data_IF_807225564314
#
_entry.id   IF_807225564314
#
_cell.length_a   1.000
_cell.length_b   1.000
_cell.length_c   1.000
_cell.angle_alpha   90.00
_cell.angle_beta   90.00
_cell.angle_gamma   90.00
#
_symmetry.space_group_name_H-M   'P 1'
#
loop_
_entity.id
_entity.type
_entity.pdbx_description
1 polymer ?
#
# COMPACT_ATOMS: atom_id res chain seq x y z
N UNK A 1 -20.76 6.32 48.89
CA UNK A 1 -21.55 7.27 47.99
C UNK A 1 -20.66 7.96 47.01
N UNK A 2 -20.04 7.34 45.74
CA UNK A 2 -19.71 7.85 44.77
C UNK A 2 -20.94 7.52 43.23
N UNK A 3 -21.39 8.60 43.02
CA UNK A 3 -22.60 8.48 42.05
C UNK A 3 -21.38 8.74 40.78
N UNK A 4 -21.59 7.95 39.53
CA UNK A 4 -21.09 8.27 38.30
C UNK A 4 -21.72 8.90 37.70
N UNK A 5 -21.61 9.62 36.90
CA UNK A 5 -22.57 10.61 36.17
C UNK A 5 -23.30 9.91 34.73
N UNK A 6 -24.57 9.46 34.88
CA UNK A 6 -25.05 9.06 33.60
C UNK A 6 -24.65 9.79 32.91
N UNK A 7 -24.22 8.87 31.69
CA UNK A 7 -24.50 9.38 29.99
C UNK A 7 -25.74 9.15 29.81
N UNK A 8 -26.53 9.75 30.13
CA UNK A 8 -27.89 10.14 29.24
C UNK A 8 -27.90 11.32 28.70
N UNK A 9 -27.58 11.71 27.97
CA UNK A 9 -28.33 13.02 26.72
C UNK A 9 -26.96 13.16 25.21
N UNK A 10 -27.11 12.70 24.67
CA UNK A 10 -26.65 13.22 23.10
C UNK A 10 -27.09 12.28 22.36
N UNK A 11 -28.16 11.48 22.03
CA UNK A 11 -27.93 10.93 20.83
C UNK A 11 -29.00 11.75 20.11
N UNK A 12 -28.92 12.24 18.80
CA UNK A 12 -29.77 13.09 18.42
C UNK A 12 -30.95 12.29 17.49
N UNK A 13 -32.20 12.85 17.83
CA UNK A 13 -33.52 12.41 17.01
C UNK A 13 -33.20 11.63 15.59
N UNK A 14 -32.52 12.35 15.31
CA UNK A 14 -32.25 11.91 14.06
C UNK A 14 -31.58 10.25 13.59
N UNK A 15 -31.47 9.89 14.61
CA UNK A 15 -31.05 8.51 14.66
C UNK A 15 -31.94 7.06 14.45
N UNK A 16 -33.02 7.76 15.46
CA UNK A 16 -34.19 6.68 15.68
C UNK A 16 -34.99 5.88 14.26
N UNK A 17 -34.52 6.51 12.93
CA UNK A 17 -34.90 5.79 12.32
C UNK A 17 -34.86 4.39 11.29
N UNK A 18 -34.65 3.52 11.70
CA UNK A 18 -34.54 2.53 10.80
C UNK A 18 -34.88 3.13 9.19
N UNK A 19 -34.35 3.99 8.28
CA UNK A 19 -34.36 3.49 6.88
C UNK A 19 -33.16 2.13 6.69
N UNK A 20 -34.23 1.48 6.06
CA UNK A 20 -32.75 0.60 5.45
C UNK A 20 -32.41 0.93 4.45
N UNK A 21 -31.19 1.34 4.18
CA UNK A 21 -30.03 1.52 3.18
C UNK A 21 -31.00 1.35 2.14
N UNK A 22 -31.82 0.04 1.51
CA UNK A 22 -31.81 -0.29 0.38
C UNK A 22 -33.19 0.73 -0.34
N UNK A 23 -33.69 1.54 0.58
CA UNK A 23 -35.13 2.76 -0.01
C UNK A 23 -34.27 4.10 0.01
N UNK A 24 -33.32 4.17 0.39
CA UNK A 24 -32.80 5.97 0.46
C UNK A 24 -33.10 5.86 -0.98
N UNK A 25 -33.96 6.57 -1.10
CA UNK A 25 -34.54 8.03 -2.25
C UNK A 25 -32.83 8.78 -2.02
N UNK A 26 -32.59 8.88 -3.40
CA UNK A 26 -31.53 9.65 -3.60
C UNK A 26 -31.49 10.99 -3.17
N UNK A 27 -32.51 11.21 -2.43
CA UNK A 27 -32.87 12.69 -1.68
C UNK A 27 -32.96 12.03 0.20
N UNK A 28 -32.91 11.61 0.40
CA UNK A 28 -32.10 11.02 1.66
C UNK A 28 -30.76 10.93 2.07
N UNK A 29 -29.61 11.03 0.76
CA UNK A 29 -28.38 10.69 0.95
C UNK A 29 -27.64 12.23 1.52
N UNK A 30 -26.90 12.22 2.35
CA UNK A 30 -25.87 13.45 2.45
C UNK A 30 -25.37 14.13 0.83
N UNK A 31 -25.17 15.33 1.00
CA UNK A 31 -25.07 15.84 -0.13
C UNK A 31 -23.83 15.33 -0.94
N UNK A 32 -22.86 15.72 0.12
CA UNK A 32 -21.66 14.50 -0.34
C UNK A 32 -21.60 13.47 -0.86
N UNK A 33 -22.47 12.50 -0.25
CA UNK A 33 -22.59 11.55 -0.81
C UNK A 33 -23.08 11.14 -2.21
N UNK A 34 -24.29 11.86 -2.70
CA UNK A 34 -24.42 12.32 -4.16
C UNK A 34 -23.47 12.89 -4.76
N UNK A 35 -22.71 13.53 -4.32
CA UNK A 35 -22.00 14.02 -5.65
C UNK A 35 -21.02 13.00 -5.42
N UNK A 36 -20.50 12.37 -4.81
CA UNK A 36 -19.47 11.58 -4.83
C UNK A 36 -19.78 10.80 -5.93
N UNK A 37 -21.36 9.69 -5.65
CA UNK A 37 -21.56 8.62 -6.05
C UNK A 37 -21.88 9.08 -7.86
N UNK A 38 -22.49 9.81 -7.74
CA UNK A 38 -22.39 10.85 -9.31
C UNK A 38 -21.36 11.18 -9.95
N UNK A 39 -19.93 11.63 -9.64
CA UNK A 39 -18.78 11.98 -9.82
C UNK A 39 -17.95 10.71 -10.06
N UNK A 40 -18.23 9.83 -9.08
CA UNK A 40 -16.86 8.91 -9.29
C UNK A 40 -17.67 7.27 -9.62
N UNK A 41 -18.63 6.96 -9.60
CA UNK A 41 -19.22 5.91 -9.51
C UNK A 41 -20.43 5.58 -10.24
N UNK A 42 -21.43 6.43 -10.51
CA UNK A 42 -22.54 6.27 -11.68
C UNK A 42 -21.98 6.32 -13.19
N UNK A 43 -22.39 5.69 -13.77
CA UNK A 43 -21.81 5.62 -15.33
C UNK A 43 -23.12 5.55 -16.50
N UNK A 44 -23.04 6.34 -17.44
CA UNK A 44 -24.63 6.28 -18.15
C UNK A 44 -25.39 7.36 -17.57
N UNK A 45 -26.48 6.73 -17.47
CA UNK A 45 -27.97 7.01 -17.31
C UNK A 45 -27.95 6.72 -16.21
N UNK A 46 -27.02 5.98 -15.21
CA UNK A 46 -27.14 5.70 -13.82
C UNK A 46 -27.49 6.56 -12.48
N UNK A 47 -28.03 6.21 -11.39
CA UNK A 47 -28.23 7.94 -10.76
C UNK A 47 -28.23 7.58 -9.51
N UNK A 48 -28.66 6.29 -8.98
CA UNK A 48 -28.95 5.44 -7.72
C UNK A 48 -27.71 4.44 -7.35
N UNK A 49 -27.38 4.22 -6.26
CA UNK A 49 -26.35 3.26 -6.15
C UNK A 49 -26.75 1.70 -6.11
N UNK A 50 -28.20 1.68 -6.16
CA UNK A 50 -28.91 0.08 -6.60
C UNK A 50 -28.73 0.11 -8.63
N UNK A 51 -28.62 1.04 -9.38
CA UNK A 51 -27.97 1.30 -10.23
C UNK A 51 -26.44 0.30 -10.81
N UNK A 52 -25.65 1.18 -9.60
CA UNK A 52 -24.70 0.79 -10.24
C UNK A 52 -23.92 -0.62 -9.28
N UNK A 53 -24.65 -0.94 -8.59
CA UNK A 53 -24.64 -2.47 -8.02
C UNK A 53 -24.82 -3.15 -8.59
N UNK A 54 -26.30 -2.82 -9.81
CA UNK A 54 -26.75 -3.82 -10.67
C UNK A 54 -25.50 -4.36 -11.82
N UNK A 55 -25.11 -3.29 -12.11
CA UNK A 55 -23.92 -2.88 -12.89
C UNK A 55 -22.84 -4.08 -12.94
N UNK A 56 -22.44 -4.09 -11.69
CA UNK A 56 -21.28 -4.55 -11.09
C UNK A 56 -21.69 -6.04 -10.83
N UNK A 57 -22.65 -6.45 -10.11
CA UNK A 57 -23.36 -7.91 -9.74
C UNK A 57 -22.84 -8.46 -11.30
N UNK A 58 -23.98 -7.89 -12.64
CA UNK A 58 -23.69 -8.44 -13.60
C UNK A 58 -22.30 -8.52 -14.29
N UNK A 59 -21.49 -7.64 -14.15
CA UNK A 59 -20.54 -8.07 -14.92
C UNK A 59 -19.12 -8.78 -14.26
N UNK A 60 -19.83 -8.72 -13.21
CA UNK A 60 -18.77 -10.14 -12.27
C UNK A 60 -19.77 -11.20 -12.68
N UNK A 61 -20.58 -12.00 -12.90
CA UNK A 61 -21.31 -12.69 -12.88
C UNK A 61 -21.09 -13.48 -14.57
N UNK A 62 -20.82 -12.02 -15.22
CA UNK A 62 -20.63 -12.77 -17.01
C UNK A 62 -19.19 -12.98 -16.94
N UNK A 63 -18.31 -13.43 -16.29
CA UNK A 63 -16.96 -14.35 -16.17
C UNK A 63 -17.15 -15.56 -15.84
N UNK A 64 -17.90 -15.73 -15.04
CA UNK A 64 -18.38 -16.86 -14.17
C UNK A 64 -18.48 -17.78 -15.06
N UNK A 65 -18.02 -19.41 -14.60
CA UNK A 65 -19.10 -20.39 -15.69
C UNK A 65 -20.46 -20.42 -15.92
N UNK A 66 -21.00 -19.95 -14.94
CA UNK A 66 -22.87 -19.96 -15.35
C UNK A 66 -22.81 -18.81 -14.63
N UNK A 67 -23.32 -17.51 -15.66
CA UNK A 67 -23.33 -15.90 -15.06
C UNK A 67 -24.96 -15.92 -14.41
N UNK A 68 -25.78 -16.72 -15.07
CA UNK A 68 -26.95 -17.15 -14.65
C UNK A 68 -27.00 -17.52 -13.39
N UNK A 69 -26.55 -18.03 -12.74
CA UNK A 69 -26.26 -18.44 -11.35
C UNK A 69 -25.95 -17.74 -10.67
N UNK A 70 -24.87 -16.50 -11.00
CA UNK A 70 -23.99 -15.49 -10.18
C UNK A 70 -24.78 -14.33 -9.86
N UNK A 71 -25.50 -14.15 -10.53
CA UNK A 71 -25.72 -12.20 -11.01
C UNK A 71 -26.67 -11.96 -9.90
N UNK A 72 -27.66 -13.05 -9.46
CA UNK A 72 -28.44 -12.56 -8.19
C UNK A 72 -27.56 -12.81 -7.37
N UNK A 73 -26.95 -13.65 -6.69
CA UNK A 73 -26.17 -13.59 -5.45
C UNK A 73 -25.06 -12.91 -5.31
N UNK A 74 -24.40 -12.36 -6.37
CA UNK A 74 -23.95 -10.88 -6.26
C UNK A 74 -24.55 -9.93 -5.77
N UNK A 75 -25.72 -9.74 -6.53
CA UNK A 75 -26.29 -8.54 -6.16
C UNK A 75 -26.93 -8.14 -4.84
N UNK A 76 -27.15 -9.44 -4.49
CA UNK A 76 -28.17 -9.81 -2.77
C UNK A 76 -26.82 -9.60 -1.81
N UNK A 77 -25.42 -9.57 -2.29
CA UNK A 77 -24.12 -9.65 -1.48
C UNK A 77 -23.79 -8.40 -1.26
N UNK A 78 -24.04 -7.55 -2.56
CA UNK A 78 -23.44 -6.27 -2.28
C UNK A 78 -24.53 -4.95 -1.61
N UNK A 79 -26.41 -5.35 -1.83
CA UNK A 79 -27.12 -5.06 -0.93
C UNK A 79 -26.97 -5.18 0.68
N UNK A 80 -26.89 -6.32 0.39
CA UNK A 80 -26.54 -7.06 1.90
C UNK A 80 -24.98 -6.35 3.22
N UNK A 81 -24.94 -5.75 1.68
CA UNK A 81 -23.41 -4.53 2.87
C UNK A 81 -21.86 -4.71 2.12
N UNK A 82 -21.76 -5.63 1.11
CA UNK A 82 -20.54 -5.90 0.93
C UNK A 82 -20.47 -4.89 -0.11
N UNK A 83 -18.66 -4.19 0.20
CA UNK A 83 -18.44 -3.42 -0.66
C UNK A 83 -17.52 -3.42 -1.01
N UNK A 84 -17.22 -3.72 -2.80
CA UNK A 84 -15.72 -4.17 -3.45
C UNK A 84 -15.08 -2.56 -3.36
N UNK A 85 -13.85 -3.32 -3.58
CA UNK A 85 -13.06 -2.14 -3.91
C UNK A 85 -13.52 -0.81 -5.34
N UNK A 86 -13.30 0.29 -4.65
CA UNK A 86 -13.64 1.65 -5.61
C UNK A 86 -13.65 1.27 -6.94
N UNK A 87 -12.03 0.78 -7.43
CA UNK A 87 -12.26 0.25 -9.05
C UNK A 87 -13.23 -0.42 -9.16
N UNK A 88 -13.48 -1.51 -8.76
CA UNK A 88 -14.33 -2.44 -9.50
C UNK A 88 -16.28 -1.75 -9.10
N UNK A 89 -16.30 -0.81 -8.21
CA UNK A 89 -17.23 0.07 -8.36
C UNK A 89 -17.14 1.15 -9.29
N UNK A 90 -16.41 1.79 -9.56
CA UNK A 90 -16.20 2.91 -10.53
C UNK A 90 -16.02 2.10 -12.06
N UNK A 91 -15.36 0.95 -12.44
CA UNK A 91 -15.24 0.59 -13.90
C UNK A 91 -15.77 -0.50 -14.02
N UNK A 92 -16.16 -1.77 -13.46
CA UNK A 92 -16.58 -3.07 -13.66
C UNK A 92 -17.74 -2.84 -14.56
N UNK A 93 -17.73 -3.46 -15.54
CA UNK A 93 -19.21 -3.37 -16.79
C UNK A 93 -18.93 -2.25 -17.32
N UNK A 94 -18.19 -1.76 -17.50
CA UNK A 94 -18.15 0.07 -18.56
C UNK A 94 -16.76 -0.33 -19.71
N UNK A 95 -16.83 0.40 -20.70
CA UNK A 95 -15.83 0.79 -21.42
C UNK A 95 -14.25 1.27 -21.05
N UNK A 96 -14.30 1.06 -19.73
CA UNK A 96 -13.06 2.35 -19.09
C UNK A 96 -11.59 1.16 -18.80
N UNK A 97 -11.01 1.33 -19.74
CA UNK A 97 -9.71 0.59 -19.64
C UNK A 97 -9.15 0.64 -18.13
N UNK A 98 -9.61 0.77 -16.91
CA UNK A 98 -8.99 0.56 -15.66
C UNK A 98 -8.48 -0.74 -15.58
N UNK A 99 -7.73 -0.96 -14.30
CA UNK A 99 -7.54 -1.87 -13.35
C UNK A 99 -8.80 -1.77 -12.48
N UNK A 100 -9.63 -3.54 -11.88
CA UNK A 100 -9.69 -3.48 -11.07
C UNK A 100 -9.41 -4.00 -9.69
N UNK A 101 -7.97 -4.55 -9.89
CA UNK A 101 -7.33 -4.41 -8.47
C UNK A 101 -6.96 -2.75 -7.92
N UNK A 102 -6.56 -2.92 -7.04
CA UNK A 102 -6.26 -1.28 -6.21
C UNK A 102 -4.55 -1.19 -5.88
N UNK A 103 -3.95 -2.12 -5.96
CA UNK A 103 -2.38 -2.13 -5.15
C UNK A 103 -1.19 -3.20 -6.10
N UNK A 104 -0.65 -2.51 -5.79
CA UNK A 104 1.08 -3.68 -7.13
C UNK A 104 2.28 -3.68 -6.07
N UNK A 105 3.03 -4.30 -6.26
CA UNK A 105 4.01 -4.30 -5.73
C UNK A 105 5.18 -4.51 -7.27
N UNK A 106 5.87 -3.74 -7.68
CA UNK A 106 7.05 -3.46 -8.69
C UNK A 106 8.73 -3.90 -8.10
N UNK A 107 9.18 -4.91 -8.36
CA UNK A 107 10.53 -4.72 -8.64
C UNK A 107 11.06 -3.66 -9.23
N UNK A 108 12.25 -3.71 -8.21
CA UNK A 108 13.43 -2.73 -9.44
C UNK A 108 14.81 -2.78 -8.95
N UNK A 109 15.54 -3.68 -10.04
CA UNK A 109 16.71 -3.56 -9.96
C UNK A 109 18.07 -2.34 -10.23
N UNK A 110 19.23 -3.27 -10.33
CA UNK A 110 20.18 -2.17 -9.78
C UNK A 110 21.06 -1.69 -11.23
N UNK A 111 19.70 -1.84 -12.38
CA UNK A 111 20.74 -1.68 -13.87
C UNK A 111 19.63 -0.21 -14.56
N UNK A 112 19.97 0.01 -15.43
CA UNK A 112 19.12 1.18 -15.92
C UNK A 112 17.81 0.59 -16.87
N UNK A 113 18.26 -0.29 -17.81
CA UNK A 113 17.40 -0.82 -18.65
C UNK A 113 17.41 -2.46 -18.77
N UNK A 114 18.54 -2.93 -18.15
CA UNK A 114 19.07 -4.55 -17.75
C UNK A 114 18.00 -5.16 -17.38
N UNK A 115 18.76 -6.33 -16.47
CA UNK A 115 17.83 -7.28 -15.78
C UNK A 115 18.86 -8.02 -15.49
N UNK A 116 18.88 -7.71 -13.85
CA UNK A 116 19.82 -8.22 -12.32
C UNK A 116 19.14 -8.85 -11.50
N UNK A 117 18.93 -10.33 -11.48
CA UNK A 117 18.77 -11.23 -10.46
C UNK A 117 17.18 -11.11 -10.84
N UNK A 118 17.03 -11.40 -11.60
CA UNK A 118 15.55 -11.64 -12.04
C UNK A 118 14.39 -10.22 -12.08
N UNK A 119 14.99 -9.03 -11.75
CA UNK A 119 14.29 -8.01 -11.32
C UNK A 119 14.80 -6.93 -12.76
N UNK A 120 13.80 -6.20 -13.27
CA UNK A 120 13.93 -4.57 -13.96
C UNK A 120 14.85 -3.86 -13.72
N UNK A 121 15.46 -3.48 -14.84
CA UNK A 121 16.32 -2.06 -14.92
C UNK A 121 15.04 -0.73 -14.05
N UNK A 122 15.95 -0.11 -13.47
CA UNK A 122 15.18 0.93 -12.93
C UNK A 122 14.01 1.76 -13.90
N UNK A 123 14.60 1.90 -15.24
CA UNK A 123 13.89 2.97 -16.05
C UNK A 123 12.55 1.79 -16.78
N UNK A 124 12.81 0.21 -16.51
CA UNK A 124 11.71 -0.39 -16.94
C UNK A 124 11.33 -0.48 -15.93
N UNK A 125 11.29 -1.07 -14.89
CA UNK A 125 10.48 -0.48 -13.51
C UNK A 125 9.98 1.03 -13.43
N UNK A 126 9.78 1.78 -13.63
CA UNK A 126 9.56 2.96 -13.93
C UNK A 126 8.21 2.96 -15.03
N UNK A 127 8.33 2.73 -16.30
CA UNK A 127 7.74 2.48 -17.34
C UNK A 127 6.64 1.75 -16.91
N UNK A 128 7.28 0.44 -16.24
CA UNK A 128 5.95 -0.40 -15.76
C UNK A 128 4.73 0.05 -14.97
N UNK A 129 5.44 0.68 -13.94
CA UNK A 129 4.78 1.69 -12.91
C UNK A 129 3.60 2.52 -12.94
N UNK A 130 4.15 3.34 -14.36
CA UNK A 130 3.78 4.59 -15.01
C UNK A 130 2.33 3.81 -15.45
N UNK A 131 2.60 2.81 -16.58
CA UNK A 131 1.67 2.26 -16.95
C UNK A 131 0.25 1.32 -15.74
N UNK A 132 0.76 1.15 -14.85
CA UNK A 132 0.20 0.66 -13.75
C UNK A 132 -1.04 1.83 -13.49
N UNK A 133 -0.16 2.74 -12.59
CA UNK A 133 -0.54 3.97 -12.14
C UNK A 133 -1.74 4.67 -13.35
N UNK A 134 -1.59 4.81 -14.55
CA UNK A 134 -2.38 5.22 -15.46
C UNK A 134 -3.76 4.72 -15.45
N UNK A 135 -3.25 2.91 -15.14
CA UNK A 135 -4.85 2.23 -14.90
C UNK A 135 -5.07 2.69 -13.50
N UNK A 136 -4.45 3.28 -12.82
CA UNK A 136 -5.36 3.70 -11.98
C UNK A 136 -4.88 2.51 -10.48
N UNK A 137 -3.98 1.75 -10.78
CA UNK A 137 -3.10 1.17 -9.86
C UNK A 137 -1.94 1.90 -8.80
N UNK A 138 -2.03 1.51 -7.45
CA UNK A 138 -1.19 2.35 -6.69
C UNK A 138 -0.05 1.21 -6.77
N UNK A 139 0.98 2.01 -6.56
CA UNK A 139 2.31 0.75 -6.70
C UNK A 139 3.35 0.96 -5.25
N UNK A 140 3.93 -0.14 -4.46
CA UNK A 140 5.07 -0.05 -3.52
C UNK A 140 6.21 -1.00 -4.27
N UNK A 141 7.13 -0.29 -4.01
CA UNK A 141 8.62 -1.18 -4.38
C UNK A 141 9.48 -1.07 -3.06
N UNK A 142 10.75 -1.78 -2.95
CA UNK A 142 11.63 -2.28 -2.44
C UNK A 142 13.25 -1.75 -3.70
N UNK A 143 13.73 -0.08 -3.09
CA UNK A 143 14.91 0.00 -3.59
C UNK A 143 16.22 -0.12 -2.97
N UNK A 144 15.61 -1.22 -2.35
CA UNK A 144 17.15 -1.96 -1.63
C UNK A 144 18.02 -2.33 -2.36
N UNK A 145 17.85 -2.85 -3.59
CA UNK A 145 19.25 -3.47 -4.53
C UNK A 145 19.67 -2.39 -5.03
N UNK A 146 18.98 -1.24 -5.08
CA UNK A 146 19.92 -0.08 -6.23
C UNK A 146 21.23 0.16 -5.18
N UNK A 147 22.76 0.21 -5.91
CA UNK A 147 23.80 0.46 -5.45
C UNK A 147 23.69 1.86 -4.56
N UNK A 148 24.13 1.81 -3.28
CA UNK A 148 24.74 3.06 -2.32
C UNK A 148 25.04 4.69 -3.34
N UNK A 149 25.31 5.93 -3.00
CA UNK A 149 25.19 7.18 -3.57
C UNK A 149 27.05 6.95 -3.48
N UNK A 150 27.76 7.68 -4.50
CA UNK A 150 29.09 7.40 -4.64
C UNK A 150 29.91 5.73 -4.91
N UNK A 151 28.91 5.01 -4.76
CA UNK A 151 29.25 3.23 -5.26
C UNK A 151 29.63 3.64 -6.83
N UNK A 152 31.08 2.70 -6.96
CA UNK A 152 31.60 2.31 -8.30
C UNK A 152 30.34 1.66 -9.71
N UNK A 153 30.43 2.56 -10.66
CA UNK A 153 29.75 1.90 -11.68
C UNK A 153 30.72 1.14 -12.64
N UNK A 154 30.63 0.09 -12.74
CA UNK A 154 31.82 -0.23 -13.68
C UNK A 154 31.77 -0.15 -14.87
N UNK A 155 30.75 0.21 -15.68
CA UNK A 155 30.95 0.27 -16.95
C UNK A 155 30.99 1.65 -17.36
N UNK A 156 30.57 2.95 -16.83
CA UNK A 156 31.24 4.33 -16.59
C UNK A 156 32.48 4.12 -16.20
N UNK A 157 32.95 3.68 -15.43
CA UNK A 157 33.81 4.67 -13.84
C UNK A 157 33.17 5.62 -13.54
N UNK A 158 31.74 5.84 -13.34
CA UNK A 158 31.37 7.08 -12.57
C UNK A 158 30.83 6.45 -11.20
N UNK A 159 30.17 7.58 -10.46
CA UNK A 159 30.01 7.16 -9.43
C UNK A 159 28.58 7.01 -9.39
N UNK A 160 27.41 5.84 -8.53
CA UNK A 160 26.24 6.31 -8.68
C UNK A 160 25.52 7.26 -7.71
N UNK A 161 24.55 7.69 -7.92
CA UNK A 161 23.24 8.84 -7.64
C UNK A 161 22.77 8.07 -6.10
N UNK A 162 22.74 7.05 -6.33
CA UNK A 162 21.94 5.76 -4.77
C UNK A 162 20.22 5.76 -5.32
N UNK A 163 19.97 5.31 -4.15
CA UNK A 163 18.51 5.29 -4.62
C UNK A 163 17.55 6.10 -4.07
N UNK A 164 17.84 7.47 -3.47
CA UNK A 164 16.72 8.08 -3.01
C UNK A 164 16.97 9.22 -4.68
N UNK A 165 18.21 9.55 -4.77
CA UNK A 165 18.22 10.21 -6.24
C UNK A 165 16.69 9.55 -7.61
N UNK A 166 16.87 8.34 -7.45
CA UNK A 166 16.11 8.13 -8.77
C UNK A 166 14.06 7.73 -8.21
N UNK A 167 14.05 7.54 -6.68
CA UNK A 167 12.49 7.72 -5.97
C UNK A 167 12.39 9.05 -6.44
N UNK A 168 13.48 10.21 -6.69
CA UNK A 168 12.84 11.90 -7.27
C UNK A 168 11.93 11.56 -8.67
N UNK A 169 12.96 10.82 -9.89
CA UNK A 169 12.45 9.99 -11.13
C UNK A 169 10.95 9.70 -11.12
N UNK A 170 10.97 8.05 -10.05
CA UNK A 170 9.54 8.07 -9.77
C UNK A 170 8.21 8.85 -9.40
N UNK A 171 8.70 9.86 -8.36
CA UNK A 171 8.01 10.81 -7.59
C UNK A 171 7.17 11.43 -8.70
N UNK A 172 8.51 11.98 -9.36
CA UNK A 172 7.77 13.15 -10.53
C UNK A 172 6.83 12.27 -11.54
N UNK A 173 7.76 11.08 -12.08
CA UNK A 173 6.58 10.68 -13.33
C UNK A 173 5.05 10.09 -12.50
N UNK A 174 5.11 10.03 -11.23
CA UNK A 174 3.51 9.90 -10.98
C UNK A 174 3.06 11.29 -10.40
N UNK A 175 3.31 12.49 -10.11
CA UNK A 175 2.94 13.27 -10.07
C UNK A 175 2.10 14.09 -11.67
N UNK A 176 2.99 13.47 -12.63
CA UNK A 176 2.87 13.86 -14.13
C UNK A 176 1.32 13.02 -14.82
N UNK A 177 1.46 11.49 -14.24
CA UNK A 177 0.84 10.39 -14.95
C UNK A 177 -0.47 10.67 -14.10
N UNK A 178 -1.47 10.83 -15.20
CA UNK A 178 -2.41 11.40 -14.70
C UNK A 178 -3.50 9.96 -14.51
N UNK A 179 -4.15 9.18 -13.66
CA UNK A 179 -4.50 8.51 -12.98
C UNK A 179 -6.03 8.06 -13.44
N UNK A 180 -6.58 6.88 -14.43
CA UNK A 180 -7.82 6.55 -14.54
C UNK A 180 -8.47 6.64 -13.58
N UNK A 181 -9.81 7.46 -13.84
CA UNK A 181 -10.91 8.14 -12.57
C UNK A 181 -10.62 8.65 -11.56
N UNK A 182 -9.76 10.17 -11.83
CA UNK A 182 -9.47 11.47 -10.87
C UNK A 182 -8.91 10.87 -9.95
N UNK A 183 -8.29 9.97 -9.22
CA UNK A 183 -7.57 9.76 -8.11
C UNK A 183 -5.63 9.65 -8.82
N UNK A 184 -4.80 10.28 -8.19
CA UNK A 184 -3.77 10.48 -7.85
C UNK A 184 -3.01 9.64 -7.81
N UNK A 185 -1.64 9.27 -7.94
CA UNK A 185 -0.89 7.71 -8.50
C UNK A 185 -0.43 7.98 -6.33
N UNK A 186 -0.35 6.48 -6.13
CA UNK A 186 -0.02 6.54 -4.59
C UNK A 186 1.57 5.56 -4.82
N UNK A 187 2.08 5.90 -4.08
CA UNK A 187 3.50 4.52 -3.98
C UNK A 187 4.05 4.88 -2.55
N UNK A 188 4.58 3.59 -2.88
CA UNK A 188 5.13 3.17 -1.33
C UNK A 188 6.96 2.84 -2.00
N UNK A 189 7.61 3.74 -1.03
CA UNK A 189 9.33 3.38 -1.33
C UNK A 189 9.68 2.78 0.08
N UNK A 190 10.20 1.80 0.01
CA UNK A 190 10.74 0.71 1.13
C UNK A 190 12.43 1.05 1.22
N UNK A 191 13.24 1.50 2.20
CA UNK A 191 14.58 0.67 1.96
C UNK A 191 14.90 0.19 2.96
N UNK A 192 15.60 -1.13 3.15
CA UNK A 192 16.13 -1.86 3.99
C UNK A 192 17.34 -1.58 5.15
N UNK A 193 16.81 -1.71 6.59
CA UNK A 193 17.79 -0.71 7.47
C UNK A 193 19.04 -1.00 7.62
N UNK A 194 19.24 -1.71 6.90
CA UNK A 194 21.28 -1.89 6.71
C UNK A 194 21.43 -1.51 4.92
N UNK A 195 20.72 -1.09 4.69
CA UNK A 195 21.42 -0.41 3.06
C UNK A 195 22.22 1.53 3.70
N UNK A 196 23.33 1.54 3.17
CA UNK A 196 24.41 2.20 3.32
C UNK A 196 23.65 3.91 3.17
N UNK A 197 22.30 3.92 2.01
CA UNK A 197 21.58 5.30 2.39
C UNK A 197 20.70 5.47 3.11
N UNK A 198 20.49 5.00 4.04
CA UNK A 198 19.28 5.12 4.71
C UNK A 198 19.17 6.40 5.31
N UNK A 199 20.43 6.90 6.14
CA UNK A 199 20.04 8.39 6.67
C UNK A 199 19.10 9.28 5.87
N UNK A 200 20.23 9.06 4.37
CA UNK A 200 19.06 10.13 3.26
C UNK A 200 17.55 9.79 3.10
N UNK A 201 17.56 8.18 3.07
CA UNK A 201 16.03 8.15 2.95
C UNK A 201 15.38 8.56 4.02
N UNK A 202 15.89 8.42 5.36
CA UNK A 202 14.93 8.92 6.46
C UNK A 202 15.14 10.51 6.03
N UNK A 203 15.27 11.34 6.29
CA UNK A 203 15.31 12.61 5.94
C UNK A 203 15.00 13.13 4.21
N UNK A 204 14.98 12.12 3.59
CA UNK A 204 13.94 12.66 2.16
C UNK A 204 13.17 13.41 2.12
N UNK A 205 11.85 13.67 2.88
CA UNK A 205 10.87 14.55 2.89
C UNK A 205 11.42 15.79 4.07
N UNK A 206 12.60 15.99 4.24
CA UNK A 206 12.37 17.26 5.21
C UNK A 206 12.24 18.71 3.89
N UNK A 207 12.85 18.51 2.96
CA UNK A 207 12.84 19.42 1.98
C UNK A 207 11.62 19.70 0.88
N UNK A 208 10.19 18.72 1.52
CA UNK A 208 8.97 18.49 0.69
C UNK A 208 9.14 17.36 -0.22
N UNK A 209 10.19 17.28 -0.29
CA UNK A 209 10.92 16.23 -1.47
C UNK A 209 9.47 15.07 -1.73
N UNK A 210 9.83 14.12 -2.24
CA UNK A 210 9.02 12.78 -2.97
C UNK A 210 7.43 12.69 -1.68
N UNK A 211 7.01 13.79 -2.60
CA UNK A 211 5.82 14.04 -1.91
C UNK A 211 4.84 13.27 -2.32
N UNK A 212 4.58 12.24 -3.77
CA UNK A 212 4.17 11.06 -4.26
C UNK A 212 4.49 9.77 -2.85
N UNK A 213 5.51 9.79 -2.48
CA UNK A 213 5.61 9.11 -1.88
C UNK A 213 5.11 8.44 -0.48
N UNK A 214 4.52 7.42 0.12
CA UNK A 214 4.93 6.86 1.57
C UNK A 214 5.95 6.42 1.57
N UNK A 215 6.58 6.39 2.70
CA UNK A 215 8.31 5.71 2.79
C UNK A 215 8.21 5.34 3.83
N UNK A 216 8.69 3.50 3.97
CA UNK A 216 8.92 3.12 5.09
C UNK A 216 10.35 2.07 5.19
N UNK A 217 10.95 2.34 6.56
CA UNK A 217 12.01 1.67 6.74
C UNK A 217 12.21 -0.13 6.77
N UNK A 218 12.45 -0.92 5.84
CA UNK A 218 12.33 -2.65 6.18
C UNK A 218 13.06 -2.58 7.00
N UNK A 219 13.13 -2.92 8.74
CA UNK A 219 13.60 -3.40 9.55
C UNK A 219 13.52 -4.93 9.62
N UNK A 220 14.81 -5.07 10.32
CA UNK A 220 15.26 -6.79 10.38
C UNK A 220 15.18 -7.43 11.76
N UNK A 221 15.01 -8.11 11.99
CA UNK A 221 14.95 -9.22 13.81
C UNK A 221 16.83 -8.66 14.17
N UNK A 222 17.94 -8.76 13.65
CA UNK A 222 18.44 -8.75 13.53
C UNK A 222 18.73 -7.08 13.91
N UNK A 223 18.28 -5.92 13.26
CA UNK A 223 18.66 -5.38 13.72
C UNK A 223 17.97 -4.24 14.83
N UNK A 224 16.74 -4.94 15.29
CA UNK A 224 15.98 -4.75 16.46
C UNK A 224 16.77 -5.14 17.55
N UNK A 225 17.65 -6.34 17.60
CA UNK A 225 18.07 -6.83 18.46
C UNK A 225 19.22 -6.01 19.14
N UNK A 226 20.63 -5.08 17.89
CA UNK A 226 21.05 -4.29 17.99
C UNK A 226 20.84 -3.07 18.46
N UNK A 227 19.07 -2.71 18.32
CA UNK A 227 18.83 -1.30 18.76
C UNK A 227 18.20 -2.01 20.31
N UNK A 228 17.84 -3.21 20.94
CA UNK A 228 17.64 -3.51 22.19
C UNK A 228 19.14 -3.64 23.33
N UNK A 229 20.11 -4.06 22.15
CA UNK A 229 21.39 -4.25 23.24
C UNK A 229 22.23 -3.06 23.28
N UNK A 230 21.82 -1.54 22.64
CA UNK A 230 22.33 -0.51 21.89
C UNK A 230 23.99 -1.14 21.42
N UNK A 231 23.97 -1.82 20.54
CA UNK A 231 24.86 -2.25 19.59
C UNK A 231 25.22 -1.40 18.77
N UNK A 232 26.61 -1.55 18.09
CA UNK A 232 26.71 -1.13 16.65
C UNK A 232 25.89 -2.26 15.37
N UNK A 233 25.48 -1.16 14.49
CA UNK A 233 24.73 -2.02 13.00
C UNK A 233 25.57 -1.91 11.92
N UNK A 234 25.24 -2.33 10.96
CA UNK A 234 26.49 -2.58 9.57
C UNK A 234 25.81 -2.30 8.72
N UNK A 235 25.73 -1.12 7.79
CA UNK A 235 25.24 -0.57 6.65
C UNK A 235 26.13 -0.91 5.72
N UNK A 236 25.49 -2.48 4.52
CA UNK A 236 26.38 -3.32 3.62
C UNK A 236 25.43 -3.39 2.48
N UNK A 237 25.88 -3.86 1.13
CA UNK A 237 25.39 -3.67 0.37
C UNK A 237 26.77 -4.61 -0.36
N UNK A 238 25.72 -5.25 -1.81
CA UNK A 238 26.56 -6.21 -2.88
C UNK A 238 27.79 -5.26 -3.98
N UNK A 239 27.40 -4.06 -4.05
CA UNK A 239 28.03 -2.74 -4.89
C UNK A 239 29.39 -2.79 -4.30
N UNK A 240 30.63 -2.29 -4.77
CA UNK A 240 31.47 -2.10 -4.08
C UNK A 240 31.43 -0.51 -4.33
N UNK A 241 32.39 -0.07 -2.92
CA UNK A 241 32.73 1.45 -2.36
C UNK A 241 33.43 2.02 -3.10
N UNK A 242 33.25 3.35 -3.32
CA UNK A 242 34.50 4.03 -4.08
C UNK A 242 35.67 3.88 -3.12
N UNK A 243 37.32 4.29 -3.99
CA UNK A 243 37.97 4.30 -3.00
C UNK A 243 37.92 5.29 -1.80
N UNK A 244 37.65 6.17 -2.06
CA UNK A 244 37.25 6.78 -0.57
C UNK A 244 36.99 6.39 0.27
N UNK A 245 35.51 5.29 -0.17
CA UNK A 245 35.05 4.87 0.88
C UNK A 245 35.98 3.78 1.60
N UNK A 246 36.66 2.77 0.80
CA UNK A 246 37.45 2.11 1.45
C UNK A 246 38.91 2.43 2.12
N UNK A 247 39.26 3.75 1.54
CA UNK A 247 40.37 4.43 2.61
C UNK A 247 40.04 4.92 3.91
N UNK A 248 38.35 4.93 4.10
CA UNK A 248 38.11 5.47 5.08
C UNK A 248 37.42 4.18 5.67
N UNK A 249 37.93 3.14 5.32
CA UNK A 249 37.74 1.63 6.46
C UNK A 249 36.53 1.01 5.88
N UNK A 250 36.30 1.42 4.36
CA UNK A 250 34.52 0.48 3.87
C UNK A 250 35.86 -1.32 3.74
N UNK A 251 35.24 -2.33 3.96
CA UNK A 251 35.75 -3.60 3.74
C UNK A 251 34.73 -4.41 2.80
N UNK A 252 35.05 -5.74 2.74
CA UNK A 252 34.47 -6.75 2.05
C UNK A 252 34.06 -7.55 3.09
N UNK A 253 32.97 -8.22 3.92
CA UNK A 253 32.66 -8.79 4.37
C UNK A 253 32.87 -10.39 4.14
N UNK A 254 33.99 -11.62 4.67
CA UNK A 254 33.97 -12.84 3.91
C UNK A 254 32.95 -13.15 4.37
N UNK A 255 31.80 -13.71 5.39
CA UNK A 255 31.12 -14.41 5.56
C UNK A 255 29.64 -14.89 4.43
N UNK A 256 29.87 -13.45 3.71
CA UNK A 256 28.53 -13.10 2.89
C UNK A 256 28.93 -12.33 1.60
N UNK A 257 30.32 -11.97 1.79
CA UNK A 257 30.82 -11.14 0.65
C UNK A 257 30.62 -9.66 0.31
N UNK A 258 29.73 -9.68 1.39
CA UNK A 258 28.80 -7.83 1.09
C UNK A 258 29.88 -6.80 1.70
N UNK A 259 30.01 -6.10 0.79
CA UNK A 259 30.69 -4.43 1.27
C UNK A 259 30.10 -4.24 2.99
N UNK A 260 30.85 -4.08 3.58
CA UNK A 260 30.31 -3.13 5.06
C UNK A 260 30.72 -1.41 4.53
N UNK A 261 30.18 -0.77 4.33
CA UNK A 261 30.45 0.85 3.86
C UNK A 261 30.39 1.21 5.24
N UNK A 262 29.51 1.10 6.22
CA UNK A 262 30.08 2.04 7.87
C UNK A 262 29.44 1.09 8.90
N UNK A 263 29.80 1.50 10.08
CA UNK A 263 28.95 0.62 11.58
C UNK A 263 28.36 2.11 11.92
N UNK A 264 27.07 1.77 12.27
CA UNK A 264 26.45 2.80 13.15
C UNK A 264 26.09 2.69 14.30
N UNK A 265 25.64 3.39 15.11
CA UNK A 265 24.62 2.83 16.55
C UNK A 265 23.15 2.61 15.96
N UNK A 266 22.72 1.78 16.08
CA UNK A 266 21.82 0.94 15.82
C UNK A 266 19.98 1.83 16.56
N UNK A 267 20.79 2.44 18.11
CA UNK A 267 19.95 2.89 19.04
C UNK A 267 19.70 4.38 18.57
N UNK A 268 20.43 5.13 18.08
CA UNK A 268 20.81 6.05 17.37
C UNK A 268 19.93 6.22 15.96
N UNK A 269 20.29 5.16 15.08
CA UNK A 269 19.48 5.33 13.63
C UNK A 269 17.46 4.87 14.30
N UNK A 270 17.42 4.35 14.78
CA UNK A 270 16.10 4.16 15.28
C UNK A 270 15.69 5.07 15.87
N UNK A 271 16.30 6.15 16.93
CA UNK A 271 16.21 7.17 17.33
C UNK A 271 15.27 8.20 16.18
N UNK A 272 16.56 8.21 14.96
CA UNK A 272 16.39 8.97 14.13
C UNK A 272 15.25 8.82 13.19
N UNK A 273 14.79 7.31 12.82
CA UNK A 273 13.63 6.96 12.15
C UNK A 273 12.22 7.73 12.54
N UNK A 274 12.35 7.42 14.47
CA UNK A 274 11.33 7.84 15.14
C UNK A 274 10.86 9.29 15.44
N UNK A 275 11.82 10.48 15.17
CA UNK A 275 12.23 11.79 15.09
C UNK A 275 11.67 12.11 14.09
N UNK A 276 12.33 11.64 12.53
CA UNK A 276 11.47 11.85 11.31
C UNK A 276 10.00 11.65 11.22
N UNK A 277 9.70 10.72 11.73
CA UNK A 277 8.00 10.02 11.68
C UNK A 277 7.40 11.15 12.77
N UNK A 278 7.90 11.66 13.33
CA UNK A 278 7.06 12.35 14.33
C UNK A 278 6.94 13.88 13.65
N UNK A 279 7.74 14.12 12.98
CA UNK A 279 8.12 15.24 12.04
C UNK A 279 7.14 15.39 11.21
N UNK A 280 7.24 14.40 10.53
CA UNK A 280 6.82 14.31 9.04
C UNK A 280 6.01 13.26 8.77
N UNK A 281 4.78 12.06 9.59
CA UNK A 281 4.86 10.99 9.30
C UNK A 281 5.45 10.14 8.56
N UNK A 282 6.25 10.14 8.28
CA UNK A 282 7.09 9.50 7.45
C UNK A 282 8.81 9.37 8.52
N UNK A 283 9.58 8.17 7.81
CA UNK A 283 9.10 7.32 7.22
C UNK A 283 8.59 6.17 8.07
N UNK A 284 7.77 5.51 7.78
CA UNK A 284 7.01 4.30 8.48
C UNK A 284 8.12 2.89 8.67
N UNK A 285 7.68 2.17 9.41
CA UNK A 285 8.40 0.95 9.83
C UNK A 285 7.54 -0.31 9.16
N UNK A 286 8.35 -1.28 8.64
CA UNK A 286 7.94 -2.83 8.49
C UNK A 286 9.05 -4.10 8.87
N UNK A 287 8.21 -4.72 8.93
CA UNK A 287 9.39 -5.88 9.99
C UNK A 287 8.88 -7.18 8.48
N UNK A 288 9.91 -6.80 7.80
CA UNK A 288 10.60 -7.87 6.54
C UNK A 288 11.08 -9.27 7.42
N UNK A 289 11.42 -9.38 8.58
CA UNK A 289 11.53 -10.61 8.97
C UNK A 289 10.24 -11.66 9.28
N UNK A 290 9.51 -10.94 9.90
CA UNK A 290 7.82 -11.40 10.17
C UNK A 290 6.86 -11.66 9.11
N UNK A 291 7.34 -10.32 7.96
CA UNK A 291 6.30 -10.66 7.10
C UNK A 291 6.58 -12.28 6.47
N UNK A 292 8.08 -12.27 5.98
CA UNK A 292 8.65 -13.29 5.65
C UNK A 292 8.19 -15.15 6.47
N UNK A 293 8.09 -15.09 7.66
CA UNK A 293 7.96 -15.47 8.25
C UNK A 293 6.60 -16.06 8.61
N UNK A 294 5.75 -15.20 8.41
CA UNK A 294 4.02 -15.51 8.77
C UNK A 294 3.27 -15.41 7.52
N UNK A 295 4.05 -15.39 6.01
CA UNK A 295 4.20 -15.96 4.74
C UNK A 295 3.86 -17.74 4.52
N UNK A 296 2.66 -17.37 4.09
CA UNK A 296 2.03 -18.99 4.09
C UNK A 296 2.82 -19.82 2.74
N UNK A 297 2.96 -18.79 1.76
CA UNK A 297 3.95 -19.01 0.68
C UNK A 297 5.54 -18.74 0.62
N UNK A 298 5.76 -18.68 1.62
CA UNK A 298 7.08 -18.73 1.91
C UNK A 298 8.04 -19.59 1.50
N UNK A 299 7.86 -20.84 0.73
CA UNK A 299 8.81 -21.74 0.13
C UNK A 299 8.26 -21.52 -1.70
N UNK A 300 7.99 -20.53 -2.11
CA UNK A 300 8.14 -19.77 -3.40
C UNK A 300 8.35 -18.55 -3.74
N UNK A 301 7.97 -17.83 -2.45
CA UNK A 301 8.37 -16.50 -3.00
C UNK A 301 9.39 -15.61 -1.82
N UNK A 302 9.96 -14.71 -1.66
CA UNK A 302 10.16 -13.56 -0.55
C UNK A 302 9.75 -12.33 -0.69
N UNK A 303 8.63 -11.76 0.41
CA UNK A 303 8.47 -10.38 0.61
C UNK A 303 9.25 -9.41 0.69
N UNK A 304 9.89 -8.50 0.34
CA UNK A 304 10.64 -6.96 0.42
C UNK A 304 9.77 -5.83 0.68
N UNK A 305 8.09 -5.89 0.09
CA UNK A 305 7.61 -4.51 -0.18
C UNK A 305 6.13 -5.13 0.23
N UNK A 306 5.40 -3.86 0.22
CA UNK A 306 4.45 -3.86 0.35
C UNK A 306 3.54 -2.41 -0.53
N UNK A 307 2.12 -2.76 -0.17
CA UNK A 307 1.60 -1.76 -1.44
C UNK A 307 1.81 -0.49 -0.70
N UNK A 308 1.06 0.54 -1.50
CA UNK A 308 1.42 1.94 -1.02
C UNK A 308 0.58 2.45 0.38
N UNK A 309 -0.39 2.01 0.67
CA UNK A 309 -0.62 1.63 1.99
C UNK A 309 -0.04 1.23 2.79
N UNK A 310 0.89 0.53 3.09
CA UNK A 310 1.72 -0.57 3.92
C UNK A 310 0.32 -1.55 4.51
N UNK A 311 -1.15 -1.83 3.92
CA UNK A 311 -1.70 -2.82 4.83
C UNK A 311 -1.65 -4.16 4.27
N UNK A 312 -0.99 -4.50 3.30
CA UNK A 312 -0.57 -5.47 2.09
C UNK A 312 0.86 -6.09 2.02
N UNK A 313 1.79 -6.87 2.70
CA UNK A 313 2.88 -7.44 1.84
C UNK A 313 2.55 -7.98 1.00
N UNK A 314 3.33 -7.79 0.07
CA UNK A 314 3.14 -8.65 -1.36
C UNK A 314 4.48 -9.10 -2.20
N UNK A 315 4.65 -10.07 -2.31
CA UNK A 315 6.13 -9.97 -3.43
C UNK A 315 6.61 -9.93 -4.84
N UNK A 316 6.91 -10.01 -5.35
CA UNK A 316 7.45 -8.91 -6.71
C UNK A 316 5.97 -9.49 -7.40
N UNK A 317 5.93 -8.10 -8.34
CA UNK A 317 4.66 -8.16 -8.94
C UNK A 317 3.12 -8.93 -8.57
N UNK A 318 3.07 -8.85 -7.42
CA UNK A 318 1.76 -9.41 -6.42
C UNK A 318 0.78 -8.24 -6.37
N UNK A 319 -0.29 -8.20 -6.53
CA UNK A 319 -1.40 -7.48 -6.55
C UNK A 319 -2.51 -7.61 -5.43
N UNK A 320 -3.41 -6.55 -4.51
CA UNK A 320 -4.12 -6.89 -4.01
C UNK A 320 -5.56 -6.42 -4.26
N UNK A 321 -6.98 -7.31 -4.09
CA UNK A 321 -8.43 -7.06 -4.02
C UNK A 321 -8.83 -6.86 -3.38
N UNK A 322 -9.39 -5.50 -2.79
CA UNK A 322 -9.77 -4.98 -1.60
C UNK A 322 -11.35 -5.43 -1.65
N UNK A 323 -12.05 -5.54 -0.61
CA UNK A 323 -13.39 -5.34 -0.49
C UNK A 323 -13.43 -5.30 1.58
N UNK A 324 -14.72 -5.05 1.60
CA UNK A 324 -14.94 -4.43 2.76
C UNK A 324 -16.80 -5.01 3.06
N UNK A 325 -16.96 -5.22 4.59
CA UNK A 325 -18.55 -5.45 4.92
C UNK A 325 -18.67 -4.74 5.43
N UNK A 326 -20.13 -4.19 5.46
CA UNK A 326 -20.12 -2.42 6.41
C UNK A 326 -21.26 -3.71 7.34
N UNK A 327 -20.17 -3.80 8.58
CA UNK A 327 -20.77 -4.34 9.99
C UNK A 327 -22.12 -3.80 10.96
N UNK A 328 -22.35 -2.85 10.46
CA UNK A 328 -23.37 -2.15 10.78
C UNK A 328 -24.97 -2.69 10.57
N UNK A 329 -24.77 -3.07 9.27
CA UNK A 329 -25.68 -3.88 8.62
C UNK A 329 -26.47 -5.29 9.49
N UNK A 330 -25.57 -5.86 10.44
CA UNK A 330 -26.10 -7.32 10.93
C UNK A 330 -26.21 -6.89 12.68
N UNK A 331 -25.91 -5.52 12.91
CA UNK A 331 -26.70 -5.30 13.97
C UNK A 331 -28.25 -4.92 14.16
N UNK A 332 -28.70 -6.07 15.08
CA UNK A 332 -30.52 -6.36 15.61
C UNK A 332 -30.19 -5.06 16.76
N UNK A 333 -31.39 -4.40 16.64
CA UNK A 333 -31.72 -3.28 17.90
C UNK A 333 -30.23 -2.58 18.61
N UNK A 334 -29.58 -2.08 17.58
CA UNK A 334 -28.82 -1.09 17.53
C UNK A 334 -29.27 0.08 19.12
N UNK A 335 -28.12 0.05 19.85
CA UNK A 335 -28.52 0.92 21.31
C UNK A 335 -29.06 0.48 22.13
N UNK A 336 -29.75 -0.69 21.69
CA UNK A 336 -30.85 -1.05 22.83
C UNK A 336 -30.06 -2.01 24.05
N UNK A 337 -30.34 -2.57 24.89
CA UNK A 337 -29.72 -3.31 25.85
C UNK A 337 -29.67 -4.71 25.34
N UNK A 338 -30.78 -5.06 24.36
CA UNK A 338 -30.61 -6.50 23.55
C UNK A 338 -30.09 -6.40 22.63
N UNK A 339 -29.21 -5.41 21.89
CA UNK A 339 -28.30 -5.55 21.20
C UNK A 339 -27.77 -6.52 20.57
N UNK A 340 -28.24 -7.40 19.32
CA UNK A 340 -27.31 -8.13 18.86
C UNK A 340 -26.80 -8.34 17.48
N UNK A 341 -26.10 -9.07 17.39
CA UNK A 341 -25.30 -9.10 15.64
C UNK A 341 -25.77 -10.08 14.74
N UNK A 342 -26.09 -10.04 13.79
CA UNK A 342 -26.39 -11.50 12.90
C UNK A 342 -25.51 -12.12 12.62
N UNK A 343 -25.09 -12.73 12.98
CA UNK A 343 -23.80 -13.90 12.60
C UNK A 343 -24.40 -15.02 10.94
N UNK A 344 -25.53 -14.73 11.13
CA UNK A 344 -25.93 -15.81 10.04
C UNK A 344 -25.50 -14.93 8.39
N UNK A 345 -26.69 -13.81 8.41
CA UNK A 345 -26.15 -12.70 7.66
C UNK A 345 -25.28 -12.32 7.32
N UNK A 346 -23.89 -12.27 8.10
CA UNK A 346 -23.00 -11.79 7.82
C UNK A 346 -22.02 -12.87 7.28
N UNK A 347 -22.38 -14.20 8.04
CA UNK A 347 -21.71 -15.13 7.10
C UNK A 347 -22.01 -15.62 5.70
N UNK A 348 -23.03 -15.37 5.81
CA UNK A 348 -24.01 -15.98 4.18
C UNK A 348 -23.02 -14.62 3.23
N UNK A 349 -22.86 -13.62 3.49
CA UNK A 349 -22.35 -12.59 2.56
C UNK A 349 -20.72 -12.56 2.59
N UNK A 350 -20.41 -13.20 3.18
CA UNK A 350 -18.62 -13.14 3.42
C UNK A 350 -18.75 -14.48 2.37
N UNK A 351 -19.25 -15.76 2.37
CA UNK A 351 -19.01 -16.92 1.75
C UNK A 351 -19.35 -16.58 0.10
N UNK A 352 -20.68 -15.65 -0.22
CA UNK A 352 -20.59 -15.34 -1.41
C UNK A 352 -19.47 -14.70 -2.49
#
# INVERSE_FOLDING_TARGET
>A
DSRSPRLSRIVPAAWSRRATIDTMDTNDMQPISRDVLQEKYAKGDERTLSDVRKRVAQALAAVEVDPGAWGGPFLEALEAGFIPAGRVMSAAGTAIQATLVNCFVQPVGDSMLGEEGGRPGIMVALAQAAETMRRGGGVGYDFSSIRPQGARVHGTGSRASGPVSYMRVFDRMCETVESAGARRGAQMGILRCDHPDLAEFIHAKDDNGLSNFNLSVGVTDAFMRCVEQDAEFELVHVAQPSASLIDAGAYRRPSDGLWVYRKVSARALMDDIVHSTYDHADPGVVFLDQMNQENNLWYVEVIEACNPCSEQSLPDYGCCCLGSIDLTRFVQRAFEPEAGFDWSGFTSVTRT
#
